data_IF_320262019405
#
_entry.id   IF_320262019405
#
_cell.length_a   1.000
_cell.length_b   1.000
_cell.length_c   1.000
_cell.angle_alpha   90.00
_cell.angle_beta   90.00
_cell.angle_gamma   90.00
#
_symmetry.space_group_name_H-M   'P 1'
#
loop_
_entity.id
_entity.type
_entity.pdbx_description
1 polymer ?
#
# COMPACT_ATOMS: atom_id res chain seq x y z
N UNK A 1 20.58 87.94 -3.57
CA UNK A 1 20.86 86.89 -2.41
C UNK A 1 20.78 85.62 -3.09
N UNK A 2 21.47 84.46 -3.66
CA UNK A 2 21.26 83.53 -4.68
C UNK A 2 21.85 82.06 -3.71
N UNK A 3 21.29 81.04 -3.62
CA UNK A 3 21.17 79.96 -2.99
C UNK A 3 21.62 78.94 -3.88
N UNK A 4 23.05 78.21 -3.20
CA UNK A 4 23.58 77.15 -3.86
C UNK A 4 22.41 75.49 -3.67
N UNK A 5 22.42 74.62 -4.48
CA UNK A 5 22.83 73.36 -4.92
C UNK A 5 22.93 72.20 -3.55
N UNK A 6 22.81 71.12 -3.79
CA UNK A 6 22.60 70.59 -4.59
C UNK A 6 22.45 68.76 -4.01
N UNK A 7 21.34 68.08 -4.57
CA UNK A 7 21.67 66.73 -4.31
C UNK A 7 21.62 66.00 -2.79
N UNK A 8 20.36 64.83 -2.76
CA UNK A 8 20.40 63.47 -2.52
C UNK A 8 19.26 62.80 -3.20
N UNK A 9 19.41 61.99 -3.93
CA UNK A 9 17.97 60.82 -3.58
C UNK A 9 18.15 59.78 -2.70
N UNK A 10 17.99 59.12 -2.45
CA UNK A 10 17.98 58.48 -1.19
C UNK A 10 16.14 57.75 -0.84
N UNK A 11 15.67 56.40 -1.47
CA UNK A 11 14.85 56.11 -1.39
C UNK A 11 15.49 54.62 -1.26
N UNK A 12 14.78 53.62 0.19
CA UNK A 12 14.54 52.80 0.19
C UNK A 12 13.33 52.58 0.92
N UNK A 13 12.16 51.70 0.99
CA UNK A 13 12.38 50.56 0.18
C UNK A 13 11.22 49.86 1.23
N UNK A 14 10.02 49.26 0.42
CA UNK A 14 9.09 48.64 0.77
C UNK A 14 9.46 47.37 1.46
N UNK A 15 9.10 46.80 3.00
CA UNK A 15 9.61 45.48 2.97
C UNK A 15 7.62 44.73 3.60
N UNK A 16 7.13 44.52 2.37
CA UNK A 16 5.89 44.04 2.94
C UNK A 16 6.52 42.37 3.51
N UNK A 17 6.13 42.06 4.16
CA UNK A 17 6.33 40.83 5.33
C UNK A 17 6.03 39.82 4.84
N UNK A 18 5.98 39.09 3.71
CA UNK A 18 5.03 37.77 3.19
C UNK A 18 5.99 37.06 4.01
N UNK A 19 4.92 36.51 5.38
CA UNK A 19 5.19 34.98 6.23
C UNK A 19 4.83 34.17 5.10
N UNK A 20 5.85 33.35 4.55
CA UNK A 20 5.14 32.01 4.33
C UNK A 20 5.34 31.71 4.92
N UNK A 21 3.71 30.63 5.38
CA UNK A 21 3.64 29.82 6.12
C UNK A 21 3.73 28.41 4.72
N UNK A 22 4.74 28.21 5.03
CA UNK A 22 5.02 26.34 4.67
C UNK A 22 4.38 25.93 5.11
N UNK A 23 3.03 25.15 4.46
CA UNK A 23 2.65 24.15 4.98
C UNK A 23 3.40 22.44 4.83
N UNK A 24 4.40 22.59 5.63
CA UNK A 24 5.39 21.16 5.90
C UNK A 24 4.20 19.75 5.68
N UNK A 25 3.61 19.56 4.68
CA UNK A 25 2.85 18.08 4.35
C UNK A 25 3.42 17.41 4.63
N UNK A 26 3.23 16.95 5.93
CA UNK A 26 3.54 15.73 6.65
C UNK A 26 3.53 14.70 5.48
N UNK A 27 5.24 14.06 4.57
CA UNK A 27 5.11 13.21 4.09
C UNK A 27 4.53 11.48 4.49
N UNK A 28 3.22 11.21 4.34
CA UNK A 28 3.12 9.75 5.00
C UNK A 28 4.08 8.79 4.69
N UNK A 29 3.81 7.93 5.73
CA UNK A 29 4.77 6.65 5.47
C UNK A 29 4.91 5.74 3.88
N UNK A 30 6.16 6.22 3.22
CA UNK A 30 6.56 5.73 2.03
C UNK A 30 5.49 4.49 1.82
N UNK A 31 5.28 4.45 0.81
CA UNK A 31 4.21 3.28 0.41
C UNK A 31 5.65 1.67 0.28
N UNK A 32 4.90 0.54 0.51
CA UNK A 32 6.23 -0.76 0.65
C UNK A 32 6.29 -0.71 -0.86
N UNK A 33 8.17 -1.14 -0.48
CA UNK A 33 8.40 -2.12 -1.89
C UNK A 33 7.69 -3.40 -2.19
N UNK A 34 6.89 -3.32 -3.33
CA UNK A 34 5.89 -4.39 -3.79
C UNK A 34 7.17 -5.68 -4.54
N UNK A 35 7.64 -6.83 -4.07
CA UNK A 35 8.34 -7.68 -4.58
C UNK A 35 7.80 -8.63 -5.53
N UNK A 36 6.74 -8.63 -5.50
CA UNK A 36 5.86 -9.13 -6.73
C UNK A 36 4.87 -10.88 -5.75
N UNK A 37 4.28 -11.02 -5.96
CA UNK A 37 3.06 -12.36 -6.27
C UNK A 37 2.67 -12.71 -6.54
N UNK A 38 2.84 -14.48 -6.87
CA UNK A 38 2.27 -15.24 -7.60
C UNK A 38 1.52 -16.39 -6.82
N UNK A 39 -0.16 -16.73 -7.66
CA UNK A 39 -1.14 -17.44 -6.91
C UNK A 39 -0.33 -18.71 -7.80
N UNK A 40 -1.05 -20.15 -7.39
CA UNK A 40 -0.94 -21.56 -8.00
C UNK A 40 -1.95 -21.82 -7.47
N UNK A 41 -2.94 -23.04 -8.06
CA UNK A 41 -3.26 -24.01 -7.13
C UNK A 41 -2.94 -25.48 -7.08
N UNK A 42 -2.86 -25.82 -6.41
CA UNK A 42 -2.33 -27.31 -5.91
C UNK A 42 -3.60 -28.16 -5.87
N UNK A 43 -4.90 -27.84 -5.69
CA UNK A 43 -5.94 -28.51 -5.70
C UNK A 43 -7.18 -27.40 -6.64
N UNK A 44 -8.56 -28.06 -6.75
CA UNK A 44 -9.68 -27.53 -7.16
C UNK A 44 -10.06 -26.04 -6.57
N UNK A 45 -9.67 -26.45 -5.48
CA UNK A 45 -10.29 -25.43 -4.11
C UNK A 45 -9.13 -25.31 -3.24
N UNK A 46 -7.55 -25.72 -3.17
CA UNK A 46 -6.64 -25.01 -2.60
C UNK A 46 -5.72 -24.29 -3.37
N UNK A 47 -5.06 -23.23 -3.09
CA UNK A 47 -4.38 -22.35 -3.46
C UNK A 47 -3.25 -22.32 -2.71
N UNK A 48 -1.92 -21.65 -3.28
CA UNK A 48 -0.99 -21.22 -2.75
C UNK A 48 -0.61 -19.81 -3.14
N UNK A 49 -0.01 -18.76 -2.39
CA UNK A 49 -0.07 -17.52 -2.65
C UNK A 49 1.56 -17.27 -2.47
N UNK A 50 2.46 -16.97 -3.23
CA UNK A 50 3.51 -16.41 -2.37
C UNK A 50 3.55 -15.00 -2.88
N UNK A 51 4.13 -14.02 -2.20
CA UNK A 51 4.38 -12.82 -1.93
C UNK A 51 4.92 -11.99 -1.58
N UNK A 52 6.40 -11.11 -2.05
CA UNK A 52 6.98 -10.62 -1.57
C UNK A 52 6.77 -9.34 -0.98
N UNK A 53 7.36 -8.20 -0.14
CA UNK A 53 7.22 -6.85 0.23
C UNK A 53 8.37 -6.68 1.26
N UNK A 54 8.59 -5.26 0.96
CA UNK A 54 9.34 -4.39 2.41
C UNK A 54 8.49 -4.18 3.04
N UNK A 55 8.66 -3.43 4.46
CA UNK A 55 7.71 -3.02 5.16
C UNK A 55 7.11 -3.57 6.09
N UNK A 56 7.75 -4.93 6.52
CA UNK A 56 7.16 -5.97 7.64
C UNK A 56 6.66 -7.30 7.41
N UNK A 57 6.46 -8.19 7.94
CA UNK A 57 5.56 -9.26 8.23
C UNK A 57 3.93 -9.29 7.72
N UNK A 58 3.63 -8.38 8.60
CA UNK A 58 2.37 -8.28 8.13
C UNK A 58 1.80 -7.66 6.62
N UNK A 59 2.59 -6.52 6.21
CA UNK A 59 2.73 -5.99 4.70
C UNK A 59 2.86 -7.19 3.65
N UNK A 60 3.65 -8.29 3.99
CA UNK A 60 3.99 -9.53 2.72
C UNK A 60 2.21 -10.17 3.07
N UNK A 61 2.15 -10.21 4.24
CA UNK A 61 0.84 -11.61 4.46
C UNK A 61 -0.28 -10.28 3.83
N UNK A 62 -0.82 -9.42 3.89
CA UNK A 62 -1.57 -8.43 3.61
C UNK A 62 -1.99 -8.65 2.18
N UNK A 63 -0.19 -8.37 1.57
CA UNK A 63 -0.39 -8.46 -0.44
C UNK A 63 -0.65 -9.76 -0.15
N UNK A 64 -0.40 -10.72 0.07
CA UNK A 64 -0.27 -12.18 -0.32
C UNK A 64 -1.95 -12.29 -0.11
N UNK A 65 -2.78 -11.49 0.75
CA UNK A 65 -4.10 -11.90 0.74
C UNK A 65 -4.99 -11.37 -0.13
N UNK A 66 -4.51 -10.11 -0.52
CA UNK A 66 -4.79 -9.34 -1.89
C UNK A 66 -4.61 -10.02 -3.14
N UNK A 67 -3.83 -10.50 -3.46
CA UNK A 67 -2.95 -11.60 -4.53
C UNK A 67 -3.87 -12.67 -4.35
N UNK A 68 -4.57 -13.33 -3.25
CA UNK A 68 -5.33 -14.62 -3.23
C UNK A 68 -7.09 -14.03 -3.76
N UNK A 69 -7.24 -12.81 -3.12
CA UNK A 69 -8.52 -12.85 -3.08
C UNK A 69 -9.15 -12.26 -4.78
N UNK A 70 -7.71 -11.85 -5.63
CA UNK A 70 -8.07 -11.38 -6.97
C UNK A 70 -7.66 -12.72 -7.47
N UNK A 71 -7.34 -13.69 -7.32
CA UNK A 71 -6.65 -15.00 -8.26
C UNK A 71 -7.93 -15.62 -7.94
N UNK A 72 -8.64 -15.48 -6.87
CA UNK A 72 -10.08 -16.66 -6.38
C UNK A 72 -11.10 -15.79 -7.32
N UNK A 73 -11.61 -14.20 -7.24
CA UNK A 73 -12.11 -13.86 -8.29
C UNK A 73 -12.27 -13.71 -9.38
N UNK A 74 -11.20 -13.93 -10.17
CA UNK A 74 -11.16 -14.14 -11.47
C UNK A 74 -11.81 -15.25 -11.76
N UNK A 75 -11.58 -16.28 -10.93
CA UNK A 75 -11.93 -18.08 -11.34
C UNK A 75 -13.46 -17.72 -10.56
N UNK A 76 -14.34 -17.02 -10.62
CA UNK A 76 -15.48 -16.89 -9.99
C UNK A 76 -15.59 -17.32 -8.60
N UNK A 77 -14.51 -17.72 -7.35
CA UNK A 77 -14.25 -17.89 -6.39
C UNK A 77 -14.68 -16.50 -5.43
N UNK A 78 -15.85 -16.63 -4.78
CA UNK A 78 -16.18 -15.36 -3.77
C UNK A 78 -15.57 -15.62 -2.59
N UNK A 79 -15.11 -16.38 -2.43
CA UNK A 79 -14.68 -16.99 -0.86
C UNK A 79 -13.14 -17.55 -0.63
N UNK A 80 -12.15 -16.92 0.53
CA UNK A 80 -11.23 -17.85 0.92
C UNK A 80 -11.44 -18.03 2.58
N UNK A 81 -11.13 -19.01 2.49
CA UNK A 81 -10.62 -19.60 3.83
C UNK A 81 -8.94 -19.75 4.17
N UNK A 82 -8.21 -18.59 4.69
CA UNK A 82 -7.07 -18.76 5.44
C UNK A 82 -6.55 -19.82 5.56
N UNK A 83 -5.65 -20.73 5.41
CA UNK A 83 -5.01 -22.17 6.30
C UNK A 83 -3.87 -21.76 7.04
N UNK A 84 -2.81 -21.11 6.36
CA UNK A 84 -1.42 -20.92 6.89
C UNK A 84 -1.10 -19.80 6.18
N UNK A 85 0.26 -19.69 7.01
CA UNK A 85 1.28 -17.92 6.25
C UNK A 85 2.63 -18.74 6.89
N UNK A 86 3.08 -18.73 6.31
CA UNK A 86 4.98 -19.36 6.61
C UNK A 86 5.71 -17.95 6.32
N UNK A 87 6.29 -17.30 7.04
CA UNK A 87 6.57 -15.90 6.95
C UNK A 87 8.35 -16.44 6.98
N UNK A 88 9.32 -15.51 6.42
CA UNK A 88 10.60 -15.41 5.87
C UNK A 88 11.14 -13.54 5.96
N UNK A 89 11.87 -13.37 6.43
CA UNK A 89 12.62 -11.97 6.17
C UNK A 89 13.95 -12.39 5.58
N UNK A 90 14.65 -11.95 3.90
CA UNK A 90 15.93 -11.96 3.50
C UNK A 90 16.66 -10.40 2.99
N UNK A 91 16.87 -9.85 3.43
CA UNK A 91 17.94 -8.25 3.06
C UNK A 91 16.80 -7.37 2.69
N UNK A 92 15.93 -7.17 4.00
CA UNK A 92 15.19 -6.49 3.95
C UNK A 92 13.22 -6.46 2.93
N UNK A 93 13.43 -8.01 2.65
CA UNK A 93 12.10 -8.19 1.95
C UNK A 93 11.67 -9.31 2.42
N UNK A 94 10.38 -9.50 3.03
CA UNK A 94 9.66 -9.88 3.41
C UNK A 94 8.80 -10.80 3.15
N UNK A 95 8.94 -12.38 2.41
CA UNK A 95 7.74 -13.14 2.09
C UNK A 95 7.00 -14.11 3.09
N UNK A 96 5.98 -14.14 2.00
CA UNK A 96 4.33 -14.83 2.82
C UNK A 96 4.49 -15.48 1.62
N UNK A 97 4.35 -16.96 2.24
CA UNK A 97 4.00 -18.20 1.83
C UNK A 97 2.59 -18.83 2.34
N UNK A 98 1.43 -18.49 2.02
CA UNK A 98 -0.10 -18.22 2.82
C UNK A 98 -0.79 -19.15 1.48
N UNK A 99 -1.29 -20.35 2.38
CA UNK A 99 -2.39 -21.47 1.69
C UNK A 99 -3.90 -20.92 2.22
N UNK A 100 -4.52 -20.84 0.73
CA UNK A 100 -5.96 -20.56 1.06
C UNK A 100 -6.81 -22.14 0.77
N UNK A 101 -7.78 -22.47 1.16
CA UNK A 101 -8.80 -23.05 0.86
C UNK A 101 -10.03 -21.96 -0.35
N UNK A 102 -10.31 -21.89 -1.52
CA UNK A 102 -11.20 -20.92 -2.30
C UNK A 102 -12.83 -21.60 -2.55
N UNK A 103 -13.61 -20.63 -2.69
CA UNK A 103 -14.90 -21.55 -2.52
C UNK A 103 -15.97 -20.66 -3.08
N UNK A 104 -16.90 -21.31 -4.10
CA UNK A 104 -18.46 -20.22 -4.26
C UNK A 104 -19.04 -19.36 -3.55
N UNK A 105 -19.27 -20.43 -2.43
CA UNK A 105 -19.68 -20.02 -1.36
C UNK A 105 -19.27 -19.60 0.00
N UNK A 106 -19.50 -19.58 1.17
CA UNK A 106 -18.39 -19.07 2.05
C UNK A 106 -18.79 -20.44 3.16
N UNK A 107 -16.77 -20.71 3.28
CA UNK A 107 -16.59 -22.08 3.62
C UNK A 107 -17.03 -22.24 4.99
N UNK A 108 -16.89 -23.60 5.75
CA UNK A 108 -16.75 -23.82 7.57
C UNK A 108 -15.51 -23.42 7.59
N UNK A 109 -15.58 -22.89 8.73
CA UNK A 109 -14.49 -22.85 10.01
C UNK A 109 -14.20 -21.04 10.05
N UNK A 110 -12.68 -20.85 10.51
CA UNK A 110 -12.56 -19.84 11.02
C UNK A 110 -11.46 -19.00 9.86
N UNK A 111 -11.66 -17.52 10.24
CA UNK A 111 -10.95 -16.71 9.00
C UNK A 111 -11.15 -17.17 7.91
N UNK A 112 -12.55 -17.27 7.68
CA UNK A 112 -13.18 -16.93 5.95
C UNK A 112 -13.29 -15.05 5.56
N UNK A 113 -12.77 -15.23 4.48
CA UNK A 113 -12.53 -13.84 4.00
C UNK A 113 -13.72 -13.78 2.83
N UNK A 114 -14.49 -12.71 2.29
CA UNK A 114 -15.29 -12.59 1.63
C UNK A 114 -14.26 -12.16 0.15
N UNK A 115 -14.19 -12.10 -0.73
CA UNK A 115 -12.77 -11.80 -1.90
C UNK A 115 -13.67 -10.36 -2.62
N UNK A 116 -14.36 -9.65 -2.92
CA UNK A 116 -14.94 -8.46 -3.03
C UNK A 116 -14.68 -7.60 -1.70
N UNK A 117 -15.07 -8.35 -0.97
CA UNK A 117 -14.76 -7.46 0.46
C UNK A 117 -13.25 -7.20 0.94
N UNK A 118 -12.28 -8.20 0.95
CA UNK A 118 -10.88 -7.89 0.29
C UNK A 118 -10.13 -6.90 -0.01
N UNK A 119 -10.81 -7.20 -1.74
CA UNK A 119 -10.11 -6.26 -3.01
C UNK A 119 -10.72 -5.12 -2.50
N UNK A 120 -12.09 -4.14 -1.93
CA UNK A 120 -12.09 -3.38 -1.62
C UNK A 120 -11.22 -2.96 -0.72
N UNK A 121 -10.80 -3.69 0.58
CA UNK A 121 -9.84 -3.10 1.14
C UNK A 121 -8.32 -2.88 0.87
N UNK A 122 -7.78 -3.97 -0.01
CA UNK A 122 -6.56 -3.72 -0.87
C UNK A 122 -6.76 -2.39 -1.79
N UNK A 123 -7.59 -2.15 -2.05
CA UNK A 123 -7.96 -0.54 -3.06
C UNK A 123 -7.60 0.30 -1.62
N UNK A 124 -8.45 0.14 -1.16
CA UNK A 124 -8.61 1.70 0.40
C UNK A 124 -7.17 2.12 0.29
N UNK A 125 -6.54 0.76 0.49
CA UNK A 125 -5.22 0.44 1.24
C UNK A 125 -3.88 0.74 -0.02
N UNK A 126 -4.67 1.04 -0.98
CA UNK A 126 -3.46 1.10 -2.22
C UNK A 126 -2.44 -0.62 -2.56
N UNK A 127 -2.46 -1.47 -1.32
CA UNK A 127 -1.99 -2.67 -2.12
C UNK A 127 -2.20 -3.20 -2.88
N UNK A 128 -1.28 -3.62 -3.90
CA UNK A 128 -1.49 -4.14 -5.34
C UNK A 128 -2.19 -5.75 -5.29
N UNK A 129 -3.09 -5.98 -6.14
CA UNK A 129 -3.49 -7.28 -6.69
C UNK A 129 -2.70 -7.42 -7.65
N UNK A 130 -3.00 -8.90 -8.29
CA UNK A 130 -1.58 -9.59 -9.65
C UNK A 130 -3.02 -9.38 -10.40
#
# INVERSE_FOLDING_TARGET
MAAPGTFARLAPGLLAGLAACSAQGAAGPAAPGWHGAKAEMLADDLMVVRAGAAGGAQVATDYATCAAAQAAQARGQGYLRHLRTNIDERGGVWRADAAYLVSPEPPRGLRVIAAEAALADCAARSIPTV
#
